data_IF_077139671019
#
_entry.id   IF_077139671019
#
_cell.length_a   1.000
_cell.length_b   1.000
_cell.length_c   1.000
_cell.angle_alpha   90.00
_cell.angle_beta   90.00
_cell.angle_gamma   90.00
#
_symmetry.space_group_name_H-M   'P 1'
#
loop_
_entity.id
_entity.type
_entity.pdbx_description
1 polymer ?
#
# COMPACT_ATOMS: atom_id res chain seq x y z
N UNK A 1 16.01 -4.51 -13.47
CA UNK A 1 14.54 -4.66 -13.77
C UNK A 1 13.73 -3.80 -13.06
N UNK A 2 13.57 -2.82 -13.74
CA UNK A 2 12.55 -2.14 -12.50
C UNK A 2 11.02 -2.59 -12.46
N UNK A 3 10.93 -2.32 -10.40
CA UNK A 3 10.05 -2.64 -9.83
C UNK A 3 8.73 -2.26 -10.38
N UNK A 4 7.68 -3.04 -9.93
CA UNK A 4 5.88 -2.44 -10.37
C UNK A 4 6.45 -0.90 -9.08
N UNK A 5 5.20 -0.14 -9.40
CA UNK A 5 4.94 0.62 -8.52
C UNK A 5 4.08 0.14 -7.37
N UNK A 6 4.70 0.66 -5.96
CA UNK A 6 4.51 -0.49 -4.99
C UNK A 6 4.27 1.04 -3.72
N UNK A 7 3.50 0.49 -2.67
CA UNK A 7 3.48 0.99 -1.13
C UNK A 7 4.31 0.62 -0.68
N UNK A 8 5.54 1.85 -0.18
CA UNK A 8 6.78 1.78 0.24
C UNK A 8 6.28 1.38 1.93
N UNK A 9 6.24 1.99 2.81
CA UNK A 9 5.54 2.46 4.24
C UNK A 9 4.99 3.17 4.08
N UNK A 10 4.39 2.81 5.62
CA UNK A 10 3.33 4.02 6.22
C UNK A 10 4.11 4.86 7.02
N UNK A 11 4.27 6.09 6.91
CA UNK A 11 4.30 7.20 8.20
C UNK A 11 3.49 8.62 8.10
N UNK A 12 2.15 8.21 9.36
CA UNK A 12 1.42 8.88 9.53
C UNK A 12 1.69 10.47 9.65
N UNK A 13 0.93 10.88 8.53
CA UNK A 13 -0.14 10.87 7.65
C UNK A 13 -0.29 10.25 6.69
N UNK A 14 1.18 9.78 5.95
CA UNK A 14 1.26 9.14 4.84
C UNK A 14 1.40 7.96 4.38
N UNK A 15 1.52 7.78 3.06
CA UNK A 15 1.61 6.33 2.62
C UNK A 15 2.63 6.65 1.22
N UNK A 16 3.77 6.54 1.73
CA UNK A 16 4.88 6.42 0.87
C UNK A 16 4.83 5.65 -0.15
N UNK A 17 4.96 5.69 -2.01
CA UNK A 17 4.99 5.15 -3.30
C UNK A 17 6.45 5.20 -3.26
N UNK A 18 6.35 4.37 -4.33
CA UNK A 18 7.73 3.81 -4.49
C UNK A 18 7.48 3.98 -6.36
N UNK A 19 8.64 3.52 -7.27
CA UNK A 19 8.62 2.97 -8.43
C UNK A 19 7.68 3.88 -9.35
N UNK A 20 6.95 4.53 -9.46
CA UNK A 20 5.89 5.49 -9.56
C UNK A 20 6.39 6.05 -11.11
N UNK A 21 5.84 5.64 -12.56
CA UNK A 21 5.71 6.40 -13.82
C UNK A 21 4.98 7.50 -13.92
N UNK A 22 4.97 7.50 -15.71
CA UNK A 22 3.65 8.92 -15.81
C UNK A 22 2.10 8.02 -15.81
N UNK A 23 2.32 6.89 -16.66
CA UNK A 23 0.49 5.70 -16.67
C UNK A 23 0.59 5.99 -14.73
N UNK A 24 1.16 5.55 -14.15
CA UNK A 24 0.75 5.12 -12.59
C UNK A 24 -0.02 6.30 -11.73
N UNK A 25 1.04 7.70 -12.51
CA UNK A 25 0.63 9.11 -11.85
C UNK A 25 -0.65 9.09 -12.41
N UNK A 26 -1.36 8.89 -13.27
CA UNK A 26 -2.53 8.96 -14.19
C UNK A 26 -3.38 8.17 -13.43
N UNK A 27 -3.47 6.90 -13.27
CA UNK A 27 -4.19 6.36 -12.68
C UNK A 27 -4.58 6.11 -11.40
N UNK A 28 -3.62 6.76 -10.44
CA UNK A 28 -4.03 7.24 -9.05
C UNK A 28 -4.35 8.48 -9.48
N UNK A 29 -4.29 9.84 -10.25
CA UNK A 29 -5.08 10.72 -10.05
C UNK A 29 -6.81 10.25 -10.60
N UNK A 30 -6.92 9.60 -11.44
CA UNK A 30 -8.02 8.69 -11.59
C UNK A 30 -9.25 8.34 -10.80
N UNK A 31 -8.33 7.75 -9.51
CA UNK A 31 -8.24 7.23 -8.52
C UNK A 31 -8.74 8.33 -7.07
N UNK A 32 -8.17 9.71 -7.33
CA UNK A 32 -8.79 11.11 -6.70
C UNK A 32 -7.98 10.68 -5.50
N UNK A 33 -6.54 10.44 -5.90
CA UNK A 33 -4.84 10.56 -4.95
C UNK A 33 -4.58 12.01 -5.87
N UNK A 34 -4.23 12.98 -5.04
CA UNK A 34 -2.93 13.79 -4.80
C UNK A 34 -1.68 13.02 -4.51
N UNK A 35 -0.45 12.79 -5.32
CA UNK A 35 0.55 12.91 -4.83
C UNK A 35 1.37 14.22 -4.34
N UNK A 36 1.66 14.07 -3.35
CA UNK A 36 2.62 15.09 -2.66
C UNK A 36 4.30 14.11 -2.43
N UNK A 37 4.79 15.07 -1.79
CA UNK A 37 6.57 15.12 -1.14
C UNK A 37 5.97 14.64 0.14
N UNK A 38 6.51 13.23 0.79
CA UNK A 38 6.57 13.48 2.16
C UNK A 38 7.78 14.08 3.12
N UNK A 39 7.82 14.50 4.22
CA UNK A 39 9.44 15.68 5.00
C UNK A 39 10.39 14.39 4.43
N UNK A 40 10.82 13.63 3.72
CA UNK A 40 12.27 13.18 3.32
C UNK A 40 12.07 13.01 1.41
N UNK A 41 11.34 14.14 1.13
CA UNK A 41 11.17 14.23 -0.17
C UNK A 41 10.65 12.89 -1.13
N UNK A 42 10.18 11.90 -0.66
CA UNK A 42 9.74 11.15 -1.55
C UNK A 42 8.08 11.42 -2.01
N UNK A 43 7.68 10.45 -3.13
CA UNK A 43 6.22 10.64 -3.76
C UNK A 43 5.33 9.73 -2.86
N UNK A 44 3.86 10.52 -1.85
CA UNK A 44 3.22 9.56 -0.84
C UNK A 44 2.15 10.16 -1.38
N UNK A 45 0.84 9.51 -0.57
CA UNK A 45 -0.97 10.13 -0.79
C UNK A 45 -0.75 10.08 0.89
N UNK A 46 -1.80 10.76 1.33
CA UNK A 46 -2.10 11.74 2.29
C UNK A 46 -3.32 10.82 2.49
N UNK A 47 -3.57 10.42 3.72
CA UNK A 47 -4.52 10.19 4.68
C UNK A 47 -5.01 11.03 5.84
N UNK A 48 -6.07 11.22 6.52
CA UNK A 48 -6.93 11.77 7.61
C UNK A 48 -6.22 11.24 8.66
N UNK A 49 -5.21 11.50 9.47
CA UNK A 49 -5.21 10.98 10.73
C UNK A 49 -5.84 11.27 11.87
N UNK A 50 -6.20 10.92 12.45
CA UNK A 50 -7.64 11.07 14.00
C UNK A 50 -6.82 10.53 14.84
N UNK A 51 -5.05 9.99 14.90
CA UNK A 51 -4.73 9.98 16.29
C UNK A 51 -5.22 9.03 17.01
N UNK A 52 -6.22 8.27 16.36
CA UNK A 52 -6.84 6.64 17.32
C UNK A 52 -6.42 5.51 16.48
N UNK A 53 -6.43 4.63 17.03
CA UNK A 53 -6.02 2.68 15.78
C UNK A 53 -6.27 3.33 14.51
N UNK A 54 -5.04 3.55 14.05
CA UNK A 54 -5.17 3.15 12.54
C UNK A 54 -5.83 2.56 11.38
N UNK A 55 -5.69 1.11 12.28
CA UNK A 55 -6.24 0.23 11.76
C UNK A 55 -8.06 0.36 11.53
N UNK A 56 -8.60 0.84 12.85
CA UNK A 56 -9.89 1.55 12.66
C UNK A 56 -10.31 3.05 11.77
N UNK A 57 -9.36 3.24 11.59
CA UNK A 57 -9.46 5.10 11.07
C UNK A 57 -10.08 4.43 9.58
N UNK A 58 -11.71 4.92 9.00
CA UNK A 58 -11.97 4.75 7.74
C UNK A 58 -10.94 5.45 6.78
N UNK A 59 -10.73 6.35 6.80
CA UNK A 59 -9.94 6.96 5.84
C UNK A 59 -8.42 6.42 5.45
N UNK A 60 -7.99 5.73 6.19
CA UNK A 60 -6.38 5.24 6.17
C UNK A 60 -6.83 3.69 4.99
N UNK A 61 -8.17 3.37 6.08
CA UNK A 61 -8.58 1.58 5.03
C UNK A 61 -8.86 1.96 3.73
N UNK A 62 -9.41 2.47 3.39
CA UNK A 62 -10.09 3.14 2.34
C UNK A 62 -9.37 3.75 1.47
N UNK A 63 -7.91 4.39 1.76
CA UNK A 63 -6.80 5.14 0.83
C UNK A 63 -6.16 3.81 0.93
N UNK A 64 -6.12 2.88 1.24
CA UNK A 64 -5.36 0.91 1.31
C UNK A 64 -5.85 0.38 -0.21
N UNK A 65 -7.40 0.50 0.05
CA UNK A 65 -8.55 -0.06 -1.17
C UNK A 65 -8.02 0.79 -1.59
N UNK A 66 -8.04 1.77 -2.08
CA UNK A 66 -8.10 2.70 -3.50
C UNK A 66 -6.90 2.55 -4.12
N UNK A 67 -5.13 2.36 -3.41
CA UNK A 67 -4.02 2.31 -3.83
C UNK A 67 -4.17 0.67 -4.38
N UNK A 68 -4.79 -0.36 -3.91
CA UNK A 68 -4.82 -1.71 -4.29
C UNK A 68 -5.76 -1.76 -5.60
N UNK A 69 -7.01 -1.18 -5.77
CA UNK A 69 -7.74 -1.05 -6.97
C UNK A 69 -6.82 -0.30 -8.30
N UNK A 70 -6.08 0.60 -7.79
CA UNK A 70 -5.19 1.40 -8.86
C UNK A 70 -4.06 0.75 -9.51
N UNK A 71 -3.91 -0.77 -8.84
CA UNK A 71 -2.85 -1.87 -8.94
C UNK A 71 -1.61 -1.72 -8.38
N UNK A 72 -1.55 -0.77 -7.64
CA UNK A 72 -0.16 -0.72 -6.73
C UNK A 72 -0.07 -1.91 -5.89
N UNK A 73 0.70 -2.02 -6.08
CA UNK A 73 1.89 -3.30 -4.91
C UNK A 73 2.07 -3.18 -3.69
N UNK A 74 1.97 -3.91 -2.42
CA UNK A 74 2.25 -3.79 -1.06
C UNK A 74 3.26 -4.05 -0.67
N UNK A 75 4.69 -3.28 -0.52
CA UNK A 75 5.96 -3.52 0.33
C UNK A 75 5.67 -4.82 1.12
N UNK A 76 6.87 -5.47 1.67
CA UNK A 76 6.61 -6.58 2.59
C UNK A 76 7.98 -6.03 3.77
N UNK A 77 8.96 -5.10 3.21
CA UNK A 77 9.86 -4.75 3.68
C UNK A 77 9.66 -4.28 5.28
N UNK A 78 10.36 -4.54 6.30
CA UNK A 78 9.61 -4.39 7.43
C UNK A 78 11.22 -3.82 8.05
N UNK A 79 11.86 -3.26 7.60
CA UNK A 79 13.21 -2.80 8.48
C UNK A 79 13.28 -1.51 9.44
N UNK A 80 11.57 -0.43 9.06
CA UNK A 80 11.56 0.60 10.01
C UNK A 80 9.76 -0.06 9.57
N UNK A 81 8.88 -0.24 10.78
CA UNK A 81 7.54 0.30 11.87
C UNK A 81 7.02 -1.41 11.08
N UNK A 82 5.63 -0.91 9.73
CA UNK A 82 4.51 -1.78 9.97
C UNK A 82 4.40 -1.76 8.47
N UNK A 83 4.98 -3.22 7.74
CA UNK A 83 4.77 -3.31 6.29
C UNK A 83 3.83 -3.29 5.96
N UNK A 84 3.25 -2.62 4.69
CA UNK A 84 2.04 -2.11 4.14
C UNK A 84 1.71 -3.87 3.44
N UNK A 85 2.48 -4.78 3.88
CA UNK A 85 1.82 -5.69 2.95
C UNK A 85 1.23 -6.95 4.29
N UNK A 86 1.77 -6.69 6.00
CA UNK A 86 0.91 -6.79 6.61
C UNK A 86 -0.24 -6.24 7.08
N UNK A 87 -0.39 -4.55 7.35
CA UNK A 87 -1.31 -4.31 7.04
C UNK A 87 -2.82 -4.82 6.17
N UNK A 88 -2.58 -4.80 5.11
CA UNK A 88 -3.58 -5.61 4.12
C UNK A 88 -4.04 -6.89 4.65
N UNK A 89 -2.98 -7.81 4.86
CA UNK A 89 -3.18 -9.10 5.65
C UNK A 89 -4.33 -8.39 6.78
N UNK A 90 -3.90 -7.60 8.32
CA UNK A 90 -4.57 -7.27 8.92
C UNK A 90 -5.83 -6.41 8.14
N UNK A 91 -6.57 -6.16 7.24
CA UNK A 91 -7.70 -5.70 6.80
C UNK A 91 -8.46 -6.69 6.22
N UNK A 92 -7.92 -7.53 5.40
CA UNK A 92 -8.50 -9.01 5.24
C UNK A 92 -8.98 -9.70 6.51
N UNK A 93 -8.24 -10.12 7.68
CA UNK A 93 -8.28 -10.70 8.64
C UNK A 93 -9.63 -10.07 9.65
N UNK A 94 -9.81 -8.80 9.34
CA UNK A 94 -10.97 -7.83 10.14
C UNK A 94 -12.02 -7.47 9.20
N UNK A 95 -12.14 -8.52 8.21
CA UNK A 95 -13.15 -8.38 6.79
C UNK A 95 -13.17 -6.66 6.36
N UNK A 96 -12.49 -5.95 6.41
CA UNK A 96 -12.28 -4.35 6.13
C UNK A 96 -11.75 -4.33 4.53
N UNK A 97 -11.12 -4.89 4.13
CA UNK A 97 -10.44 -5.09 2.60
C UNK A 97 -10.64 -6.28 2.20
N UNK A 98 -11.80 -6.76 1.58
CA UNK A 98 -12.24 -8.55 0.94
C UNK A 98 -11.58 -8.72 -0.31
N UNK A 99 -11.05 -7.40 -0.73
CA UNK A 99 -10.24 -7.77 -2.53
C UNK A 99 -9.10 -8.80 -2.39
N UNK A 100 -8.85 -9.07 -3.17
CA UNK A 100 -7.23 -10.14 -3.17
C UNK A 100 -6.43 -8.74 -3.79
N UNK A 101 -5.32 -8.22 -2.95
CA UNK A 101 -3.82 -7.73 -3.05
C UNK A 101 -2.51 -8.49 -3.46
N UNK A 102 -1.65 -7.84 -4.22
CA UNK A 102 -0.67 -8.84 -4.67
C UNK A 102 1.01 -7.55 -3.71
N UNK A 103 1.60 -8.25 -2.99
CA UNK A 103 2.69 -7.82 -2.31
C UNK A 103 4.00 -7.79 -2.97
N UNK A 104 4.84 -7.29 -2.60
CA UNK A 104 6.17 -7.05 -3.37
C UNK A 104 7.59 -7.13 -2.18
N UNK A 105 8.49 -8.55 -2.25
CA UNK A 105 9.37 -9.00 -1.64
C UNK A 105 10.75 -8.57 -2.17
N UNK A 106 11.34 -7.79 -1.46
CA UNK A 106 12.81 -7.43 -1.71
C UNK A 106 13.96 -8.62 -1.52
N UNK A 107 14.56 -8.63 -2.31
CA UNK A 107 16.00 -9.70 -2.36
C UNK A 107 17.37 -9.09 -2.94
N UNK A 108 17.28 -7.87 -3.60
CA UNK A 108 18.41 -6.59 -3.92
C UNK A 108 17.90 -5.87 -4.75
N UNK A 109 18.51 -5.01 -5.24
CA UNK A 109 18.71 -3.51 -6.05
C UNK A 109 17.32 -4.45 -7.61
N UNK A 110 17.98 -5.19 -8.10
CA UNK A 110 17.56 -5.75 -9.30
C UNK A 110 16.85 -7.04 -9.01
N UNK A 111 16.45 -7.42 -7.78
CA UNK A 111 15.95 -9.06 -7.58
C UNK A 111 15.01 -8.51 -6.39
N UNK A 112 13.92 -8.70 -7.15
CA UNK A 112 12.37 -8.97 -6.35
C UNK A 112 11.84 -9.92 -6.80
N UNK A 113 10.21 -10.23 -5.94
CA UNK A 113 9.04 -11.10 -6.21
C UNK A 113 7.96 -10.46 -5.57
N UNK A 114 6.83 -11.06 -6.74
CA UNK A 114 5.26 -10.34 -6.21
C UNK A 114 4.76 -11.77 -5.64
N UNK A 115 3.86 -11.97 -5.01
CA UNK A 115 2.69 -12.46 -4.33
C UNK A 115 1.45 -12.44 -4.14
N UNK A 116 0.60 -13.01 -4.95
CA UNK A 116 -1.06 -12.60 -4.70
C UNK A 116 -1.43 -13.50 -3.68
N UNK A 117 -2.03 -12.31 -2.64
CA UNK A 117 -2.38 -13.00 -1.50
C UNK A 117 -4.22 -12.53 -1.47
N UNK A 118 -4.85 -14.04 -1.78
CA UNK A 118 -6.20 -14.07 -1.46
C UNK A 118 -7.00 -14.34 -0.17
N UNK A 119 -8.19 -13.73 -0.01
CA UNK A 119 -8.99 -13.94 1.29
C UNK A 119 -8.99 -15.18 1.52
N UNK A 120 -8.72 -16.03 3.06
CA UNK A 120 -8.67 -17.06 3.17
C UNK A 120 -10.06 -17.58 3.33
N UNK A 121 -10.49 -18.35 1.88
CA UNK A 121 -11.61 -18.94 2.28
C UNK A 121 -11.85 -19.71 3.51
N UNK A 122 -12.94 -19.03 4.68
CA UNK A 122 -12.67 -19.95 5.54
C UNK A 122 -14.11 -21.57 4.95
N UNK A 123 -13.13 -22.21 4.89
CA UNK A 123 -13.75 -23.69 4.54
C UNK A 123 -12.64 -24.04 3.70
N UNK A 124 -12.31 -25.06 4.25
CA UNK A 124 -11.50 -26.70 3.98
C UNK A 124 -11.96 -27.53 4.90
#
# INVERSE_FOLDING_TARGET
MKPPPYVVIVLPPFVRLGSLDGSTRERLASCGFSIERDSAGYDAVRFADTGADLLANADFVETFRRLSESGLVFGEDFTQGWSPADIMREFQSRERITAPFTAIAWRGADNWFTTVYERPTKDA
#
